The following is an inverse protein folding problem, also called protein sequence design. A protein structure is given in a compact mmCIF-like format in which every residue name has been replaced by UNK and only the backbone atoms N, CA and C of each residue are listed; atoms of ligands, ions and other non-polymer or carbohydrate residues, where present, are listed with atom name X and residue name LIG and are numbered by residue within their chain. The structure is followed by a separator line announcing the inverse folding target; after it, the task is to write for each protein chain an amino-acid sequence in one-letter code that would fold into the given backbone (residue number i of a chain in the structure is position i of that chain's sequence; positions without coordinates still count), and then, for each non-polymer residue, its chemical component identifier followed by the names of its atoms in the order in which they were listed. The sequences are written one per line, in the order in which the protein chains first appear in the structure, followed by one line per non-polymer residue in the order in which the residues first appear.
data_IF_544636384915
#
_entry.id   IF_544636384915
#
_cell.length_a   1.000
_cell.length_b   1.000
_cell.length_c   1.000
_cell.angle_alpha   90.00
_cell.angle_beta   90.00
_cell.angle_gamma   90.00
#
_symmetry.space_group_name_H-M   'P 1'
#
loop_
_entity.id
_entity.type
_entity.pdbx_description
1 polymer ?
#
# COMPACT_ATOMS: atom_id res chain seq x y z
N UNK A 1 7.08 29.31 15.12
CA UNK A 1 8.19 28.35 14.82
C UNK A 1 7.33 27.55 13.93
N UNK A 2 7.34 27.16 13.05
CA UNK A 2 7.19 26.14 12.02
C UNK A 2 6.92 24.73 12.18
N UNK A 3 5.28 24.52 11.93
CA UNK A 3 5.17 23.66 12.44
C UNK A 3 3.65 22.81 11.24
N UNK A 4 4.54 21.49 10.94
CA UNK A 4 3.13 20.77 9.80
C UNK A 4 2.74 19.76 10.09
N UNK A 5 1.42 19.29 9.81
CA UNK A 5 0.68 17.78 10.75
C UNK A 5 0.46 17.04 8.93
N UNK A 6 0.65 16.48 8.85
CA UNK A 6 0.18 15.62 7.49
C UNK A 6 -0.52 14.06 8.24
N UNK A 7 -1.27 13.90 7.80
CA UNK A 7 -2.35 12.59 7.49
C UNK A 7 -2.10 11.77 6.40
N UNK A 8 -1.91 10.64 6.47
CA UNK A 8 -1.56 10.13 5.63
C UNK A 8 -2.52 8.04 5.45
N UNK A 9 -3.50 7.85 4.26
CA UNK A 9 -4.68 6.90 4.55
C UNK A 9 -3.62 5.55 4.78
N UNK A 10 -4.34 4.14 5.51
CA UNK A 10 -3.33 2.95 4.72
C UNK A 10 -3.65 2.82 3.62
N UNK A 11 -3.15 1.79 2.65
CA UNK A 11 -2.96 1.18 1.72
C UNK A 11 -3.46 -0.57 1.71
N UNK A 12 -3.97 -1.17 0.91
CA UNK A 12 -4.39 -2.00 0.50
C UNK A 12 -3.36 -2.48 -0.71
N UNK A 13 -2.49 -3.08 -1.31
CA UNK A 13 -1.78 -3.45 -2.16
C UNK A 13 -1.95 -4.94 -2.93
N UNK A 14 -1.78 -4.85 -4.03
CA UNK A 14 -1.53 -6.35 -5.01
C UNK A 14 -3.02 -6.45 -5.31
N UNK A 15 -4.27 -6.39 -4.67
CA UNK A 15 -4.89 -7.01 -5.36
C UNK A 15 -5.43 -7.92 -5.30
N UNK A 16 -4.69 -8.98 -4.93
CA UNK A 16 -4.72 -10.74 -5.83
C UNK A 16 -3.50 -10.21 -6.97
N UNK A 17 -4.78 -10.05 -8.25
CA UNK A 17 -3.24 -10.56 -9.73
C UNK A 17 -2.95 -9.14 -10.07
N UNK A 18 -2.71 -8.11 -9.36
CA UNK A 18 -2.05 -7.30 -9.28
C UNK A 18 -0.68 -6.41 -8.97
N UNK A 19 0.14 -7.70 -8.32
CA UNK A 19 1.25 -8.16 -8.04
C UNK A 19 2.28 -6.74 -8.62
N UNK A 20 2.80 -5.64 -7.24
CA UNK A 20 3.76 -4.68 -7.44
C UNK A 20 2.65 -3.29 -8.52
N UNK A 21 1.36 -3.72 -8.89
CA UNK A 21 0.94 -2.50 -9.40
C UNK A 21 -0.10 -2.01 -8.88
N UNK A 22 -0.81 -2.66 -8.39
CA UNK A 22 -2.75 -2.06 -7.61
C UNK A 22 -2.43 -2.11 -6.58
N UNK A 23 -3.18 -0.95 -5.96
CA UNK A 23 -3.64 -0.72 -5.20
C UNK A 23 -4.84 0.29 -3.99
N UNK A 24 -5.56 0.57 -3.14
CA UNK A 24 -5.96 1.47 -2.99
C UNK A 24 -6.18 1.75 -2.00
N UNK A 25 -6.20 3.32 -1.66
CA UNK A 25 -6.08 3.79 -0.03
C UNK A 25 -7.27 3.77 0.75
N UNK A 26 -7.42 3.29 1.98
CA UNK A 26 -7.83 2.85 2.93
C UNK A 26 -8.68 4.00 4.15
N UNK A 27 -9.58 4.26 4.15
CA UNK A 27 -9.47 5.12 5.51
C UNK A 27 -9.18 4.57 6.86
N UNK A 28 -7.73 4.38 6.87
CA UNK A 28 -7.21 4.03 8.27
C UNK A 28 -5.91 5.25 8.04
N UNK A 29 -5.78 5.97 9.20
CA UNK A 29 -4.21 6.59 8.94
C UNK A 29 -3.76 6.48 9.72
N UNK A 30 -1.94 6.62 9.79
CA UNK A 30 -0.84 7.36 10.12
C UNK A 30 -1.20 9.02 9.85
N UNK A 31 -0.82 9.72 10.94
CA UNK A 31 -0.66 11.21 11.44
C UNK A 31 1.09 11.60 11.70
N UNK A 32 1.93 12.45 11.12
CA UNK A 32 2.70 12.65 11.17
C UNK A 32 2.90 14.34 11.82
N UNK A 33 3.41 14.86 13.00
CA UNK A 33 3.66 16.28 13.34
C UNK A 33 5.02 16.38 13.04
N UNK A 34 5.46 17.33 12.13
CA UNK A 34 6.95 18.03 12.56
C UNK A 34 7.13 18.92 12.39
N UNK A 35 7.81 19.67 13.39
CA UNK A 35 8.18 20.89 14.04
C UNK A 35 10.08 21.12 13.41
N UNK A 36 10.13 22.42 13.01
CA UNK A 36 11.45 22.68 12.22
C UNK A 36 11.97 23.32 13.66
N UNK A 37 13.14 23.11 14.25
CA UNK A 37 13.73 23.64 15.20
C UNK A 37 13.70 22.24 16.38
N UNK A 38 13.90 21.55 16.61
CA UNK A 38 14.43 20.44 17.27
C UNK A 38 15.69 20.86 18.26
N UNK A 39 14.78 20.34 19.82
CA UNK A 39 16.28 20.22 20.98
C UNK A 39 17.47 19.74 20.13
N UNK A 40 18.53 19.75 20.96
CA UNK A 40 19.83 19.33 20.49
C UNK A 40 19.97 17.88 20.11
N UNK A 41 19.62 17.57 21.09
CA UNK A 41 20.26 16.15 20.73
C UNK A 41 18.73 15.13 20.58
N UNK A 42 18.42 15.25 19.34
CA UNK A 42 17.31 13.88 18.91
C UNK A 42 17.57 12.81 18.15
N UNK A 43 17.70 11.81 18.39
CA UNK A 43 18.34 10.87 17.40
C UNK A 43 17.36 10.27 17.11
N UNK A 44 16.52 10.55 15.55
CA UNK A 44 15.48 9.89 14.81
C UNK A 44 15.84 8.55 14.17
N UNK A 45 14.31 8.06 14.82
CA UNK A 45 14.07 6.67 14.07
C UNK A 45 14.63 6.78 12.68
N UNK A 46 15.16 5.18 11.98
CA UNK A 46 15.79 5.24 11.33
C UNK A 46 15.09 5.56 9.57
N UNK A 47 13.46 5.04 9.81
CA UNK A 47 12.89 5.76 8.90
C UNK A 47 12.83 6.80 8.59
N UNK A 48 13.10 7.79 9.93
CA UNK A 48 12.57 9.22 9.90
C UNK A 48 14.12 10.11 9.09
N UNK A 49 15.22 9.62 9.70
CA UNK A 49 17.01 9.41 8.82
C UNK A 49 16.51 9.12 7.58
N UNK A 50 15.80 8.14 6.93
CA UNK A 50 16.25 7.97 6.11
C UNK A 50 15.50 8.79 4.57
N UNK A 51 13.85 8.62 4.77
CA UNK A 51 13.31 10.02 4.05
C UNK A 51 13.65 11.22 4.07
N UNK A 52 14.58 11.78 5.29
CA UNK A 52 14.98 12.96 5.41
C UNK A 52 16.41 13.32 4.16
N UNK A 53 17.27 12.13 4.96
CA UNK A 53 18.28 12.05 3.58
C UNK A 53 18.27 12.43 2.55
N UNK A 54 17.33 11.57 1.79
CA UNK A 54 16.92 11.08 0.41
C UNK A 54 15.99 12.87 0.10
N UNK A 55 15.09 13.25 1.10
CA UNK A 55 14.97 14.55 0.18
C UNK A 55 15.71 15.48 0.13
N UNK A 56 16.87 15.98 1.28
CA UNK A 56 17.67 16.89 1.23
C UNK A 56 18.42 16.78 0.08
N UNK A 57 19.00 15.15 -0.08
CA UNK A 57 20.05 15.20 -1.43
C UNK A 57 19.04 14.90 -2.83
N UNK A 58 17.75 14.65 -2.84
CA UNK A 58 17.45 15.41 -3.71
C UNK A 58 16.66 16.65 -4.43
N UNK A 59 16.67 17.29 -3.66
CA UNK A 59 16.23 18.79 -3.19
C UNK A 59 17.59 19.85 -3.27
N UNK A 60 18.23 18.77 -3.09
CA UNK A 60 19.67 20.30 -2.97
C UNK A 60 20.13 21.05 -2.40
N UNK A 61 18.33 21.05 -1.12
CA UNK A 61 18.14 21.61 0.01
C UNK A 61 19.43 21.92 1.32
N UNK A 62 19.41 23.15 2.12
CA UNK A 62 20.40 22.68 3.47
C UNK A 62 19.29 22.52 4.10
N UNK A 63 19.82 21.37 4.52
CA UNK A 63 19.25 20.47 5.76
C UNK A 63 18.95 21.55 7.04
N UNK A 64 17.72 20.92 7.99
CA UNK A 64 18.03 21.81 9.32
C UNK A 64 17.34 20.97 10.14
N UNK A 65 17.51 21.19 11.12
CA UNK A 65 17.03 20.83 12.17
C UNK A 65 15.40 20.01 12.55
N UNK A 66 14.92 18.94 12.70
CA UNK A 66 13.52 19.26 12.84
C UNK A 66 13.34 18.20 14.23
N UNK A 67 11.71 17.83 14.73
CA UNK A 67 11.08 17.32 15.54
C UNK A 67 10.31 16.56 14.88
N UNK A 68 10.25 15.32 15.18
CA UNK A 68 9.21 14.43 14.46
C UNK A 68 8.64 13.46 15.32
N UNK A 69 7.40 13.57 15.41
CA UNK A 69 6.16 12.63 16.26
C UNK A 69 5.62 11.91 15.38
N UNK A 70 4.66 10.81 15.47
CA UNK A 70 3.95 10.05 14.62
C UNK A 70 2.73 9.69 16.07
N UNK A 71 1.53 9.47 15.31
CA UNK A 71 0.32 8.96 15.85
C UNK A 71 -0.08 7.80 14.67
N UNK A 72 0.79 6.27 15.18
CA UNK A 72 0.05 5.53 14.67
C UNK A 72 -1.31 4.77 15.22
N UNK A 73 -2.16 4.85 13.60
CA UNK A 73 -3.18 3.79 13.89
C UNK A 73 -3.25 2.49 13.14
N UNK A 74 -2.04 2.72 12.16
CA UNK A 74 -2.21 1.21 11.16
C UNK A 74 -1.01 0.36 11.47
N UNK A 75 -1.47 -0.85 11.79
CA UNK A 75 -0.82 -2.07 12.38
C UNK A 75 0.50 -1.81 11.88
N UNK A 76 2.08 -2.52 12.11
CA UNK A 76 3.12 -2.39 11.36
C UNK A 76 3.14 -3.51 10.69
N UNK A 77 4.11 -3.71 9.92
CA UNK A 77 4.12 -5.48 9.50
C UNK A 77 2.45 -6.43 9.07
N UNK A 78 1.44 -5.67 9.00
CA UNK A 78 0.19 -6.12 8.47
C UNK A 78 0.06 -6.33 7.09
N UNK A 79 0.51 -6.03 6.19
CA UNK A 79 0.39 -5.72 5.00
C UNK A 79 -0.54 -4.82 4.56
N UNK A 80 -0.63 -3.57 5.08
CA UNK A 80 -1.62 -1.70 5.28
C UNK A 80 -0.93 -0.59 4.75
N UNK A 81 0.44 -0.82 4.69
CA UNK A 81 1.39 0.18 4.07
C UNK A 81 1.99 1.01 5.11
N UNK A 82 1.76 0.47 6.54
CA UNK A 82 2.65 1.62 7.39
C UNK A 82 3.64 2.50 7.28
N UNK A 83 4.49 1.64 6.90
CA UNK A 83 6.01 1.98 6.19
C UNK A 83 6.01 3.38 5.19
N UNK A 84 5.09 2.88 4.35
CA UNK A 84 5.00 3.94 2.88
C UNK A 84 4.07 5.14 3.65
N UNK A 85 3.60 5.28 4.47
CA UNK A 85 2.89 6.26 5.04
C UNK A 85 3.20 7.40 5.62
N UNK A 86 4.29 6.53 7.01
CA UNK A 86 5.17 7.20 7.71
C UNK A 86 6.27 8.27 6.75
N UNK A 87 6.93 6.85 5.65
CA UNK A 87 7.93 7.82 4.91
C UNK A 87 7.56 9.13 4.10
N UNK A 88 5.81 8.63 3.26
CA UNK A 88 5.53 9.68 3.10
C UNK A 88 4.92 11.37 3.91
N UNK A 89 4.57 10.66 4.98
CA UNK A 89 4.22 11.68 5.63
C UNK A 89 5.52 12.74 5.83
N UNK A 90 6.63 12.50 6.21
CA UNK A 90 8.02 12.79 6.25
C UNK A 90 8.47 13.75 4.95
N UNK A 91 8.39 12.40 4.05
CA UNK A 91 8.60 13.84 2.78
C UNK A 91 7.48 14.76 2.44
N UNK A 92 6.39 14.41 2.51
CA UNK A 92 5.21 16.12 2.27
C UNK A 92 5.46 17.00 3.66
N UNK A 93 5.71 16.51 4.60
CA UNK A 93 5.76 17.57 6.03
C UNK A 93 7.63 18.28 5.70
N UNK A 94 8.94 17.73 5.24
CA UNK A 94 9.61 18.15 4.72
C UNK A 94 9.29 19.01 3.48
N UNK A 95 8.89 18.86 2.26
CA UNK A 95 8.50 19.57 1.31
C UNK A 95 8.41 21.04 1.83
N UNK A 96 6.66 20.75 2.60
CA UNK A 96 6.44 22.52 2.97
C UNK A 96 7.14 23.20 3.65
N UNK A 97 7.84 22.30 4.35
CA UNK A 97 8.67 22.78 5.55
C UNK A 97 9.80 23.86 4.52
N UNK A 98 10.62 23.14 3.40
CA UNK A 98 11.60 24.00 2.73
C UNK A 98 10.90 24.78 1.28
N UNK A 99 9.54 25.45 1.53
CA UNK A 99 9.34 25.68 0.37
C UNK A 99 8.55 25.24 -0.52
N UNK A 100 8.33 24.26 -0.41
CA UNK A 100 7.60 23.07 -1.75
C UNK A 100 7.97 23.22 -2.59
N UNK A 101 9.60 22.30 -2.76
CA UNK A 101 10.34 22.35 -4.38
C UNK A 101 9.79 21.25 -5.35
N UNK A 102 8.98 20.22 -5.09
CA UNK A 102 8.94 19.10 -5.16
C UNK A 102 7.31 18.82 -5.63
N UNK A 103 6.58 18.56 -6.69
CA UNK A 103 5.39 18.48 -6.84
C UNK A 103 5.19 16.75 -5.99
N UNK A 104 3.91 16.66 -6.43
CA UNK A 104 3.06 15.43 -5.85
C UNK A 104 3.89 14.15 -6.40
N UNK A 105 3.80 14.17 -7.59
CA UNK A 105 4.58 13.26 -8.14
C UNK A 105 5.60 13.06 -8.15
N UNK A 106 6.72 14.03 -7.47
CA UNK A 106 8.05 13.57 -7.40
C UNK A 106 8.27 13.55 -5.94
N UNK A 107 7.54 13.59 -5.19
CA UNK A 107 7.26 13.22 -3.34
C UNK A 107 6.38 11.72 -3.76
N UNK A 108 5.83 11.44 -4.19
CA UNK A 108 5.73 10.01 -4.49
C UNK A 108 7.19 9.49 -5.35
N UNK A 109 7.29 9.24 -5.72
CA UNK A 109 8.67 8.61 -6.36
C UNK A 109 9.53 8.22 -5.50
N UNK A 110 10.35 9.51 -4.72
CA UNK A 110 11.02 9.21 -3.44
C UNK A 110 10.18 8.21 -2.49
N UNK A 111 9.28 8.51 -2.27
CA UNK A 111 8.66 7.11 -1.15
C UNK A 111 8.79 6.05 -1.70
N UNK A 112 8.35 5.64 -2.88
CA UNK A 112 8.60 4.33 -3.53
C UNK A 112 9.94 3.97 -3.88
N UNK A 113 10.85 4.45 -3.96
CA UNK A 113 12.27 4.32 -4.01
C UNK A 113 12.23 3.73 -2.57
N UNK A 114 11.93 4.60 -1.48
CA UNK A 114 12.38 4.55 -0.08
C UNK A 114 11.95 3.06 0.07
N UNK A 115 10.44 2.47 -0.31
CA UNK A 115 9.87 1.39 -0.10
C UNK A 115 10.46 0.38 -1.17
N UNK A 116 10.97 0.65 -2.09
CA UNK A 116 11.88 -0.49 -3.21
C UNK A 116 10.08 -0.87 -4.05
N UNK A 117 8.73 -0.35 -4.33
CA UNK A 117 7.78 -0.95 -4.88
C UNK A 117 6.67 0.80 -4.70
N UNK A 118 6.24 0.97 -5.89
CA UNK A 118 5.11 1.67 -5.38
C UNK A 118 3.89 1.54 -5.32
N UNK A 119 3.39 0.17 -4.65
CA UNK A 119 1.85 -0.13 -4.68
C UNK A 119 1.34 -0.08 -4.03
N UNK A 120 2.00 0.34 -2.48
CA UNK A 120 1.68 1.16 -1.27
C UNK A 120 1.83 2.87 -1.33
N UNK A 121 2.92 3.05 -2.06
CA UNK A 121 2.94 4.29 -2.03
C UNK A 121 2.09 5.06 -2.97
N UNK A 122 1.68 4.70 -3.92
CA UNK A 122 0.72 5.53 -4.90
C UNK A 122 -0.65 5.58 -4.20
N UNK A 123 -1.15 4.48 -3.74
CA UNK A 123 -2.86 5.04 -3.23
C UNK A 123 -2.58 5.65 -1.72
N UNK A 124 -1.47 5.82 -0.97
CA UNK A 124 -1.53 6.74 0.09
C UNK A 124 -0.98 8.11 -0.39
N UNK A 125 -0.16 8.38 -1.46
CA UNK A 125 -0.15 9.53 -2.07
C UNK A 125 -1.71 10.35 -3.05
N UNK A 126 -2.45 9.28 -3.75
CA UNK A 126 -2.99 10.08 -4.24
C UNK A 126 -4.54 9.42 -4.00
N UNK A 127 -4.52 8.87 -3.49
CA UNK A 127 -6.24 8.13 -2.90
C UNK A 127 -6.72 7.47 -4.03
N UNK A 128 -7.92 6.80 -3.79
CA UNK A 128 -8.81 5.98 -4.38
C UNK A 128 -7.83 4.73 -4.90
N UNK A 129 -8.15 3.83 -6.15
CA UNK A 129 -7.47 2.61 -6.55
C UNK A 129 -6.53 3.39 -7.46
N UNK A 130 -5.26 3.00 -7.62
CA UNK A 130 -4.04 3.38 -8.19
C UNK A 130 -3.57 2.29 -9.16
N UNK A 131 -3.62 1.73 -10.20
CA UNK A 131 -2.42 1.27 -10.62
C UNK A 131 -1.70 1.91 -11.14
N UNK A 132 0.08 0.98 -11.03
CA UNK A 132 0.91 1.90 -11.33
C UNK A 132 1.93 1.15 -12.28
N UNK A 133 2.55 1.44 -13.35
CA UNK A 133 3.59 1.08 -14.49
C UNK A 133 4.39 1.38 -14.29
N UNK A 134 5.89 0.74 -14.69
CA UNK A 134 7.12 1.71 -15.13
C UNK A 134 7.41 1.89 -16.17
N UNK A 135 7.56 3.01 -16.79
CA UNK A 135 8.00 3.30 -18.14
C UNK A 135 9.05 3.03 -18.82
N UNK A 136 10.06 2.83 -18.07
CA UNK A 136 10.84 2.29 -18.87
C UNK A 136 11.40 0.68 -18.54
N UNK A 137 10.86 -0.14 -18.31
CA UNK A 137 10.66 -1.86 -18.55
C UNK A 137 11.09 -2.08 -19.62
N UNK A 138 11.58 -1.14 -20.88
CA UNK A 138 11.67 -1.52 -22.10
C UNK A 138 12.21 -2.83 -22.50
N UNK A 139 11.34 -3.52 -23.51
CA UNK A 139 11.95 -4.58 -24.20
C UNK A 139 13.11 -5.35 -24.69
N UNK A 140 13.95 -4.85 -23.35
CA UNK A 140 15.65 -4.73 -23.50
C UNK A 140 16.10 -5.62 -22.15
N UNK A 141 15.37 -5.87 -21.50
CA UNK A 141 16.34 -6.31 -20.57
C UNK A 141 16.29 -8.26 -20.51
N UNK A 142 17.39 -8.59 -20.42
CA UNK A 142 18.04 -9.96 -20.78
C UNK A 142 17.02 -10.65 -19.56
N UNK A 143 16.61 -11.87 -19.75
CA UNK A 143 15.79 -12.91 -18.66
C UNK A 143 16.43 -13.48 -17.86
N UNK A 144 16.14 -13.11 -16.57
CA UNK A 144 17.22 -13.60 -15.68
C UNK A 144 18.37 -12.37 -15.14
N UNK A 145 17.95 -11.04 -15.58
CA UNK A 145 18.66 -9.58 -14.79
C UNK A 145 18.10 -9.68 -12.80
N UNK A 146 19.37 -9.32 -12.39
CA UNK A 146 18.54 -8.73 -11.31
C UNK A 146 17.90 -7.46 -11.13
N UNK A 147 17.02 -7.34 -10.06
CA UNK A 147 16.32 -6.38 -10.23
C UNK A 147 17.13 -4.97 -9.86
N UNK A 148 16.96 -4.24 -10.45
CA UNK A 148 17.59 -2.92 -9.88
C UNK A 148 16.54 -2.35 -8.97
N UNK A 149 17.23 -1.78 -8.14
CA UNK A 149 16.76 -0.88 -7.64
C UNK A 149 15.71 -0.09 -8.39
N UNK A 150 14.48 0.50 -7.64
CA UNK A 150 13.68 0.85 -8.67
C UNK A 150 14.48 2.35 -8.52
N UNK A 151 14.62 2.67 -9.94
CA UNK A 151 15.18 4.12 -10.27
C UNK A 151 14.17 4.72 -10.56
N UNK A 152 14.47 6.39 -10.33
CA UNK A 152 13.65 8.00 -10.17
C UNK A 152 12.87 7.88 -11.33
N UNK A 153 13.34 7.78 -12.49
CA UNK A 153 13.15 7.94 -13.55
C UNK A 153 12.17 6.84 -13.89
N UNK A 154 11.78 6.05 -13.44
CA UNK A 154 11.34 4.34 -13.89
C UNK A 154 9.32 4.30 -13.73
N UNK A 155 9.21 5.21 -12.85
CA UNK A 155 7.52 5.59 -12.54
C UNK A 155 7.01 6.58 -13.28
N UNK A 156 6.90 6.85 -14.65
CA UNK A 156 6.41 7.19 -15.41
C UNK A 156 4.65 8.09 -15.17
N UNK A 157 4.19 6.57 -14.96
CA UNK A 157 2.44 6.73 -15.04
C UNK A 157 1.93 6.38 -13.70
N UNK A 158 1.10 7.21 -13.25
CA UNK A 158 0.26 6.77 -11.82
C UNK A 158 -1.19 7.21 -12.33
N UNK A 159 -1.77 6.13 -12.77
CA UNK A 159 -3.41 6.13 -13.13
C UNK A 159 -4.13 6.07 -11.65
N UNK A 160 -4.65 6.83 -11.41
CA UNK A 160 -5.67 7.01 -10.33
C UNK A 160 -7.31 7.27 -10.71
N UNK A 161 -8.35 6.02 -10.10
CA UNK A 161 -9.64 6.08 -9.94
C UNK A 161 -10.14 6.42 -8.62
N UNK A 162 -11.31 7.00 -8.46
CA UNK A 162 -11.93 7.21 -7.70
C UNK A 162 -13.24 6.08 -7.33
N UNK A 163 -12.89 5.66 -6.47
CA UNK A 163 -13.97 4.18 -5.72
C UNK A 163 -14.83 4.92 -4.73
N UNK A 164 -15.98 3.94 -5.55
CA UNK A 164 -17.51 4.16 -4.88
C UNK A 164 -17.51 3.87 -3.51
N UNK A 165 -18.32 4.97 -2.21
CA UNK A 165 -18.50 4.94 -1.31
C UNK A 165 -19.32 3.42 -0.85
N UNK A 166 -20.27 2.88 -1.70
CA UNK A 166 -21.08 1.91 -1.39
C UNK A 166 -20.11 0.61 -1.68
N UNK A 167 -19.04 0.35 -1.98
CA UNK A 167 -17.17 -0.82 -1.85
C UNK A 167 -17.25 -0.32 -0.31
N UNK A 168 -17.24 -1.36 0.41
CA UNK A 168 -16.46 -1.86 1.78
C UNK A 168 -15.67 -2.68 1.42
N UNK A 169 -14.58 -2.41 2.33
CA UNK A 169 -13.20 -3.12 2.69
C UNK A 169 -13.41 -3.53 3.83
N UNK A 170 -13.70 -5.03 4.14
CA UNK A 170 -13.98 -5.41 5.29
C UNK A 170 -11.84 -6.63 5.71
N UNK A 171 -11.82 -5.80 6.45
CA UNK A 171 -10.14 -6.40 7.16
C UNK A 171 -10.19 -7.29 8.10
N UNK A 172 -9.48 -8.08 8.02
CA UNK A 172 -9.34 -8.96 9.29
C UNK A 172 -7.55 -8.72 9.34
N UNK A 173 -7.37 -8.50 10.81
CA UNK A 173 -5.76 -8.47 10.87
C UNK A 173 -5.83 -8.65 12.08
N UNK A 174 -4.56 -10.10 11.62
CA UNK A 174 -4.07 -11.26 12.59
C UNK A 174 -2.96 -10.64 13.63
N UNK A 175 -2.78 -11.10 14.16
CA UNK A 175 -1.59 -10.84 15.53
C UNK A 175 -0.45 -11.52 15.01
N UNK A 176 0.14 -11.46 13.53
CA UNK A 176 0.89 -12.30 13.26
C UNK A 176 1.66 -10.98 12.27
N UNK A 177 2.89 -11.17 12.73
CA UNK A 177 3.46 -10.15 11.84
C UNK A 177 4.07 -10.73 10.62
N UNK A 178 4.45 -10.15 9.11
CA UNK A 178 4.76 -10.71 8.10
C UNK A 178 5.88 -9.43 7.54
N UNK A 179 7.25 -10.02 7.52
CA UNK A 179 8.14 -8.73 7.07
C UNK A 179 8.58 -8.88 5.24
N UNK A 180 8.27 -7.56 4.78
CA UNK A 180 7.90 -7.58 3.48
C UNK A 180 9.32 -8.26 2.91
N UNK A 181 10.24 -8.40 3.38
CA UNK A 181 11.90 -8.90 2.84
C UNK A 181 11.22 -10.71 2.76
N UNK A 182 10.98 -10.75 3.76
CA UNK A 182 10.16 -12.49 4.39
C UNK A 182 8.97 -12.97 3.12
N UNK A 183 8.39 -12.54 3.01
CA UNK A 183 7.20 -12.53 1.78
C UNK A 183 7.72 -12.42 0.85
N UNK A 184 8.70 -11.35 0.40
CA UNK A 184 9.04 -11.54 -1.18
C UNK A 184 10.41 -13.12 -1.31
N UNK A 185 10.61 -13.28 -0.21
CA UNK A 185 12.07 -14.20 -0.46
C UNK A 185 11.04 -15.82 -0.67
N UNK A 186 9.94 -16.03 -0.44
CA UNK A 186 9.17 -16.52 -0.88
C UNK A 186 8.23 -17.40 -2.77
N UNK A 187 8.36 -15.78 -2.94
CA UNK A 187 7.98 -16.27 -4.51
C UNK A 187 9.11 -16.74 -5.29
N UNK A 188 8.09 -17.33 -6.33
CA UNK A 188 9.02 -17.78 -7.61
C UNK A 188 9.59 -17.00 -8.50
N UNK A 189 11.09 -17.35 -9.27
CA UNK A 189 11.58 -16.64 -10.39
C UNK A 189 10.99 -17.03 -11.47
N UNK A 190 10.48 -17.76 -11.35
CA UNK A 190 9.52 -18.17 -12.83
C UNK A 190 8.30 -18.71 -12.52
N UNK A 191 7.44 -18.52 -13.94
CA UNK A 191 6.15 -18.72 -13.73
C UNK A 191 5.39 -19.32 -14.88
N UNK A 192 4.70 -20.24 -14.93
CA UNK A 192 4.33 -21.03 -16.74
C UNK A 192 3.40 -19.75 -17.20
N UNK A 193 4.05 -19.87 -18.52
CA UNK A 193 3.42 -19.10 -19.79
C UNK A 193 1.25 -18.82 -19.37
N UNK A 194 0.81 -20.37 -18.85
CA UNK A 194 -0.08 -20.14 -19.12
C UNK A 194 -0.99 -19.53 -17.64
N UNK A 195 -0.12 -19.74 -16.41
CA UNK A 195 -0.35 -18.93 -15.45
C UNK A 195 0.10 -17.51 -15.70
N UNK A 196 0.74 -16.93 -16.12
CA UNK A 196 1.52 -15.54 -16.64
C UNK A 196 0.00 -14.88 -17.24
N UNK A 197 -0.71 -15.96 -18.54
CA UNK A 197 -1.92 -15.39 -18.81
C UNK A 197 -2.80 -14.99 -18.42
N UNK A 198 -3.30 -16.03 -17.23
CA UNK A 198 -4.57 -15.69 -16.21
C UNK A 198 -4.53 -14.95 -15.47
N UNK A 199 -2.76 -14.87 -15.11
CA UNK A 199 -3.03 -13.73 -14.04
C UNK A 199 -3.00 -12.53 -14.52
N UNK A 200 -2.65 -12.38 -15.61
CA UNK A 200 -2.67 -10.96 -16.47
C UNK A 200 -4.59 -10.87 -16.65
N UNK A 201 -5.32 -11.47 -17.88
CA UNK A 201 -6.80 -11.28 -17.11
C UNK A 201 -7.28 -10.92 -16.53
N UNK A 202 -7.16 -11.74 -15.04
CA UNK A 202 -8.14 -11.46 -13.99
C UNK A 202 -7.57 -9.65 -13.49
N UNK A 203 -6.38 -9.69 -13.51
CA UNK A 203 -5.43 -7.98 -13.60
C UNK A 203 -7.03 -7.17 -14.12
N UNK A 204 -6.55 -7.31 -15.42
CA UNK A 204 -7.15 -6.76 -16.45
C UNK A 204 -8.91 -6.77 -16.07
N UNK A 205 -9.34 -7.78 -15.72
CA UNK A 205 -10.89 -7.63 -15.30
C UNK A 205 -11.18 -6.55 -14.44
N UNK A 206 -10.11 -7.02 -13.06
CA UNK A 206 -10.29 -6.60 -11.74
C UNK A 206 -10.27 -5.25 -11.88
N UNK A 207 -9.11 -4.52 -12.89
CA UNK A 207 -9.01 -2.87 -13.16
C UNK A 207 -10.26 -2.67 -13.96
N UNK A 208 -10.83 -3.10 -14.99
CA UNK A 208 -12.03 -2.83 -15.44
C UNK A 208 -13.09 -2.18 -14.87
N UNK A 209 -13.39 -3.58 -13.82
CA UNK A 209 -14.08 -3.46 -12.77
C UNK A 209 -14.66 -2.26 -11.69
N UNK A 210 -13.22 -1.51 -11.18
CA UNK A 210 -12.68 -0.52 -10.33
C UNK A 210 -12.88 0.54 -11.42
N UNK A 211 -12.58 0.99 -12.32
CA UNK A 211 -12.61 1.69 -13.48
C UNK A 211 -13.86 2.41 -13.68
N UNK A 212 -14.78 1.15 -13.98
CA UNK A 212 -16.44 1.16 -14.44
C UNK A 212 -17.05 1.37 -13.24
N UNK A 213 -16.90 1.13 -12.01
CA UNK A 213 -17.35 1.11 -10.71
C UNK A 213 -18.52 -0.04 -10.56
N UNK A 214 -18.69 -1.03 -11.64
CA UNK A 214 -19.20 -2.00 -11.81
C UNK A 214 -19.06 -3.34 -10.79
N UNK A 215 -18.46 -3.30 -9.42
CA UNK A 215 -18.52 -4.33 -8.67
C UNK A 215 -19.25 -5.35 -8.58
N UNK A 216 -19.66 -5.52 -9.10
CA UNK A 216 -20.33 -6.98 -9.60
C UNK A 216 -19.35 -7.88 -10.13
N UNK A 217 -18.99 -7.46 -11.74
CA UNK A 217 -18.01 -8.14 -11.99
C UNK A 217 -16.57 -8.26 -10.76
N UNK A 218 -16.42 -7.58 -10.18
CA UNK A 218 -15.24 -8.21 -8.97
C UNK A 218 -15.44 -10.00 -8.58
N UNK A 219 -16.43 -10.55 -8.79
CA UNK A 219 -16.34 -11.76 -8.47
C UNK A 219 -15.14 -12.18 -8.96
N UNK A 220 -14.90 -13.27 -8.41
CA UNK A 220 -13.70 -14.90 -8.98
C UNK A 220 -12.21 -13.66 -9.72
N UNK A 221 -12.44 -12.51 -9.61
CA UNK A 221 -11.35 -11.53 -9.94
C UNK A 221 -9.89 -11.44 -9.07
N UNK A 222 -10.06 -12.23 -7.67
CA UNK A 222 -8.68 -12.17 -6.65
C UNK A 222 -7.99 -13.51 -6.84
N UNK A 223 -7.99 -14.44 -7.49
CA UNK A 223 -7.20 -15.11 -7.63
C UNK A 223 -6.16 -14.34 -8.52
N UNK A 224 -4.70 -15.21 -7.79
CA UNK A 224 -3.52 -15.21 -8.71
C UNK A 224 -2.06 -16.23 -8.95
N UNK A 225 -1.48 -15.91 -9.82
CA UNK A 225 -0.51 -17.01 -9.56
C UNK A 225 0.77 -16.91 -9.27
N UNK A 226 1.33 -15.24 -8.49
CA UNK A 226 1.90 -14.68 -8.65
C UNK A 226 2.80 -14.49 -6.81
N UNK A 227 1.89 -14.21 -6.37
CA UNK A 227 2.17 -14.17 -4.83
C UNK A 227 1.29 -14.81 -3.60
N UNK A 228 -0.34 -15.40 -3.84
CA UNK A 228 -0.66 -15.05 -2.57
C UNK A 228 -0.34 -16.87 -2.75
N UNK A 229 -0.47 -18.05 -3.57
CA UNK A 229 -0.21 -19.36 -3.51
C UNK A 229 1.14 -19.46 -2.62
N UNK A 230 2.07 -18.78 -2.97
CA UNK A 230 3.31 -18.91 -2.07
C UNK A 230 3.18 -18.20 -0.85
N UNK A 231 2.51 -17.26 -0.63
CA UNK A 231 2.52 -16.24 0.51
C UNK A 231 1.94 -17.26 1.55
N UNK A 232 0.86 -18.16 1.35
CA UNK A 232 0.07 -18.97 2.01
C UNK A 232 1.11 -19.63 3.17
N UNK A 233 1.82 -20.11 3.10
CA UNK A 233 2.81 -20.80 3.54
C UNK A 233 3.46 -20.43 4.82
N UNK A 234 3.46 -18.94 4.61
CA UNK A 234 3.76 -18.11 5.82
C UNK A 234 2.19 -17.12 6.54
N UNK A 235 1.13 -17.69 6.08
CA UNK A 235 -0.60 -17.10 6.35
C UNK A 235 -1.09 -18.58 6.64
N UNK A 236 -0.93 -19.43 7.49
CA UNK A 236 -1.98 -20.74 7.14
C UNK A 236 -3.68 -20.84 6.79
N UNK A 237 -3.73 -19.66 7.63
CA UNK A 237 -5.30 -19.23 7.87
C UNK A 237 -5.40 -18.92 6.38
N UNK A 238 -4.79 -18.03 5.43
CA UNK A 238 -5.09 -17.26 4.41
C UNK A 238 -6.39 -18.47 3.45
N UNK A 239 -6.40 -18.99 2.91
CA UNK A 239 -7.54 -19.90 2.37
C UNK A 239 -8.59 -19.71 2.61
N UNK A 240 -8.57 -20.90 4.26
CA UNK A 240 -9.54 -20.61 4.95
C UNK A 240 -10.70 -19.60 5.34
N UNK A 241 -10.00 -18.48 5.01
CA UNK A 241 -10.13 -17.10 5.88
C UNK A 241 -11.04 -16.62 4.38
N UNK A 242 -10.09 -16.40 2.93
CA UNK A 242 -10.37 -16.07 1.85
C UNK A 242 -12.26 -16.77 1.34
N UNK A 243 -12.30 -18.07 1.53
CA UNK A 243 -13.29 -18.97 1.23
C UNK A 243 -14.56 -18.39 2.44
N UNK A 244 -13.62 -18.40 3.59
CA UNK A 244 -15.27 -18.07 4.54
C UNK A 244 -15.40 -16.45 4.08
N UNK A 245 -15.16 -15.97 3.62
CA UNK A 245 -15.38 -14.47 2.94
C UNK A 245 -16.21 -14.32 2.31
N UNK A 246 -16.16 -15.07 0.99
CA UNK A 246 -16.82 -15.35 -0.29
C UNK A 246 -18.23 -15.98 0.32
N UNK A 247 -18.16 -17.01 0.65
CA UNK A 247 -19.28 -17.57 1.26
C UNK A 247 -20.11 -16.70 2.25
N UNK A 248 -19.59 -15.93 2.87
CA UNK A 248 -20.25 -14.82 3.48
C UNK A 248 -20.92 -14.11 2.93
N UNK A 249 -20.18 -14.03 1.64
CA UNK A 249 -21.33 -12.80 0.30
C UNK A 249 -20.31 -11.68 -0.28
N UNK A 250 -18.76 -12.09 0.19
CA UNK A 250 -18.17 -11.27 -0.22
C UNK A 250 -17.99 -11.32 -1.84
N UNK A 251 -18.20 -9.93 -2.50
CA UNK A 251 -17.28 -10.31 -4.02
C UNK A 251 -16.05 -10.56 -4.35
N UNK A 252 -15.17 -10.75 -3.38
CA UNK A 252 -13.75 -11.35 -3.68
C UNK A 252 -13.28 -11.24 -2.27
N UNK A 253 -11.99 -11.87 -2.10
CA UNK A 253 -10.78 -11.88 -0.64
C UNK A 253 -9.40 -11.79 -1.09
N UNK A 254 -8.64 -11.27 -0.64
CA UNK A 254 -7.16 -11.89 -0.81
C UNK A 254 -6.17 -10.91 0.40
N UNK A 255 -5.04 -11.99 -0.51
CA UNK A 255 -4.15 -10.96 0.78
C UNK A 255 -3.47 -9.46 0.80
N UNK A 256 -3.38 -8.54 1.68
CA UNK A 256 -3.51 -7.30 1.72
C UNK A 256 -1.65 -7.10 1.61
N UNK A 257 -1.35 -6.45 0.89
CA UNK A 257 -0.01 -6.42 0.30
C UNK A 257 0.80 -7.82 0.74
N UNK A 258 2.03 -7.72 1.56
CA UNK A 258 2.94 -8.74 2.25
C UNK A 258 2.13 -9.41 2.88
N UNK A 259 0.92 -9.72 3.67
CA UNK A 259 0.80 -9.75 4.22
C UNK A 259 0.53 -9.25 5.81
N UNK A 260 -0.17 -9.70 7.57
CA UNK A 260 -0.60 -10.50 7.65
C UNK A 260 -2.22 -10.41 7.28
N UNK A 261 -2.80 -9.40 7.30
CA UNK A 261 -4.22 -8.90 6.41
C UNK A 261 -5.13 -9.81 5.31
N UNK A 262 -5.57 -10.07 5.95
CA UNK A 262 -6.60 -10.81 4.51
C UNK A 262 -7.66 -9.59 4.25
N UNK A 263 -8.10 -8.85 3.36
CA UNK A 263 -8.89 -8.24 3.01
C UNK A 263 -10.10 -8.86 2.04
N UNK A 264 -10.91 -8.58 2.24
CA UNK A 264 -12.52 -8.56 1.30
C UNK A 264 -13.05 -7.56 1.18
N UNK A 265 -13.68 -7.38 -0.30
CA UNK A 265 -14.92 -6.32 -0.75
C UNK A 265 -16.17 -6.72 -1.08
N UNK A 266 -16.58 -5.57 -0.85
CA UNK A 266 -18.40 -6.38 -0.85
C UNK A 266 -19.24 -4.78 -0.75
N UNK A 267 -20.05 -5.50 -1.53
CA UNK A 267 -21.62 -3.85 -1.44
C UNK A 267 -22.19 -4.21 -0.42
N UNK A 268 -22.72 -5.42 0.84
CA UNK A 268 -23.21 -5.56 1.63
C UNK A 268 -22.71 -6.19 2.48
N UNK A 269 -23.90 -6.86 3.47
CA UNK A 269 -23.07 -7.52 4.64
C UNK A 269 -21.97 -7.28 5.20
N UNK A 270 -21.11 -6.45 5.39
CA UNK A 270 -19.66 -6.28 5.82
C UNK A 270 -19.80 -6.92 7.08
N UNK A 271 -20.41 -6.48 8.44
CA UNK A 271 -20.33 -7.17 9.46
C UNK A 271 -20.45 -9.20 9.33
N UNK A 272 -21.27 -9.47 8.58
CA UNK A 272 -21.37 -11.12 8.87
C UNK A 272 -20.53 -11.20 7.87
N UNK A 273 -19.35 -11.25 6.72
CA UNK A 273 -18.58 -11.54 6.54
C UNK A 273 -16.90 -10.91 7.27
N UNK A 274 -16.94 -10.19 8.57
CA UNK A 274 -16.07 -10.18 9.11
C UNK A 274 -16.00 -10.80 10.05
N UNK A 275 -17.20 -11.15 10.29
CA UNK A 275 -17.95 -12.01 11.44
C UNK A 275 -17.38 -13.75 10.82
N UNK A 276 -17.64 -13.77 9.56
CA UNK A 276 -16.88 -15.12 8.80
C UNK A 276 -15.26 -15.48 9.09
N UNK A 277 -14.79 -14.42 8.64
CA UNK A 277 -13.51 -14.13 8.24
C UNK A 277 -12.56 -14.31 9.61
N UNK A 278 -13.16 -13.37 10.52
CA UNK A 278 -12.89 -14.07 12.11
C UNK A 278 -12.67 -15.20 12.49
N UNK A 279 -13.94 -15.94 12.45
CA UNK A 279 -13.99 -17.34 13.23
C UNK A 279 -12.97 -18.15 12.14
N UNK A 280 -12.81 -17.86 10.80
CA UNK A 280 -12.43 -19.57 9.86
C UNK A 280 -10.70 -19.28 9.82
N UNK A 281 -10.28 -17.59 10.73
CA UNK A 281 -8.77 -17.43 10.85
C UNK A 281 -8.32 -18.77 11.73
N UNK A 282 -8.84 -18.67 13.38
CA UNK A 282 -8.85 -19.63 14.24
C UNK A 282 -7.47 -18.77 14.81
N UNK A 283 -7.42 -17.66 14.64
CA UNK A 283 -5.70 -16.93 15.33
C UNK A 283 -6.77 -15.52 16.02
N UNK A 284 -5.53 -15.27 16.69
CA UNK A 284 -5.86 -13.92 17.33
C UNK A 284 -5.97 -12.77 16.57
N UNK A 285 -7.04 -11.79 16.54
CA UNK A 285 -6.43 -10.50 15.44
C UNK A 285 -7.90 -9.54 15.70
N UNK A 286 -8.25 -8.70 14.76
CA UNK A 286 -9.41 -7.87 15.09
C UNK A 286 -9.80 -7.64 13.45
N UNK A 287 -11.26 -7.36 13.16
CA UNK A 287 -12.01 -7.27 12.25
C UNK A 287 -12.42 -5.82 11.81
N UNK A 288 -11.93 -4.45 11.24
CA UNK A 288 -12.23 -3.54 10.59
C UNK A 288 -13.04 -3.16 9.22
N UNK A 289 -14.26 -2.30 9.53
CA UNK A 289 -14.61 -2.37 8.20
C UNK A 289 -14.52 -0.93 7.52
N UNK A 290 -14.32 -0.69 6.85
CA UNK A 290 -13.52 0.99 5.80
C UNK A 290 -14.04 1.01 4.50
N UNK A 291 -13.98 2.06 4.23
CA UNK A 291 -14.08 2.29 2.75
C UNK A 291 -12.86 3.23 2.11
N UNK A 292 -12.65 3.07 0.76
CA UNK A 292 -11.32 3.79 -0.09
C UNK A 292 -11.59 5.10 0.72
N UNK A 293 -10.36 5.87 0.96
CA UNK A 293 -9.73 7.42 0.88
C UNK A 293 -9.63 7.34 -0.53
N UNK A 294 -10.42 8.26 -1.05
CA UNK A 294 -10.25 8.72 -2.57
C UNK A 294 -9.03 10.40 -2.23
N UNK A 295 -8.77 10.38 -1.49
CA UNK A 295 -7.97 12.47 -1.27
C UNK A 295 -6.50 11.61 -1.21
N UNK A 296 -6.03 10.48 -0.43
CA UNK A 296 -4.58 10.29 -0.34
C UNK A 296 -3.87 11.43 1.07
N UNK A 297 -2.54 11.78 0.88
CA UNK A 297 -1.65 12.25 1.93
C UNK A 297 -2.21 13.81 1.68
N UNK A 298 -2.82 14.45 3.03
CA UNK A 298 -3.03 15.49 3.34
C UNK A 298 -2.10 16.22 4.25
N UNK A 299 -1.99 17.68 4.39
CA UNK A 299 -1.12 18.92 5.28
C UNK A 299 -2.68 18.97 5.92
N UNK A 300 -3.10 19.09 7.31
CA UNK A 300 -4.18 19.24 8.44
C UNK A 300 -4.09 20.50 9.04
N UNK A 301 -2.67 20.68 9.14
CA UNK A 301 -2.30 22.17 9.62
C UNK A 301 -0.77 22.38 9.31
N UNK A 302 -1.04 23.64 9.47
CA UNK A 302 0.29 24.63 8.71
C UNK A 302 0.20 25.48 9.91
N UNK A 303 0.91 25.82 10.76
CA UNK A 303 1.64 27.10 11.53
C UNK A 303 3.18 27.73 11.71
#
# INVERSE_FOLDING_TARGET
MQQITVRVPASTSNLGPGFDCLGVALRIYNTVTMTRRAPREHVHPRIVSEAADLFFKQTHRRAFSFFCSTAEQIPRSRGLGSSATIRLAILVALNRLSGSPLDRLAIFRLCAELEGHPDNAAPATFGGFTVVHDRDAGLRRPVGAARRPYHRDAYAAVQRFTVSPRLYFVLFIPDLEVQTSRARNVLPLRISHAAAVENCGKACALTAAFVSQDYQKLHNAFADHLHQPFRAKLIPFLLHTVAAAEKAGALGAFLSGSGSTIAAVTLHSSKRIAAAMARAAKTRGHAIITHADNLGAKILASH
#
